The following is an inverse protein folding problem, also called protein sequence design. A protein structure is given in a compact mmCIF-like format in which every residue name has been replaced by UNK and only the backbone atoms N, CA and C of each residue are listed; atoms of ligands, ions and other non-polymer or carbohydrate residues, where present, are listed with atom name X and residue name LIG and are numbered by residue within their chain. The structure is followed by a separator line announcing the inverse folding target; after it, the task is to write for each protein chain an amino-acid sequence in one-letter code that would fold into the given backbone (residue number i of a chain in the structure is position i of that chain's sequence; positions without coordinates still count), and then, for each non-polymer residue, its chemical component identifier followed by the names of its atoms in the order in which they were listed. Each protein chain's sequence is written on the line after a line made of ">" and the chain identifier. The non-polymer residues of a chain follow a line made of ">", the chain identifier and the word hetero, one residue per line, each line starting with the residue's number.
data_IF_106944611420
#
_entry.id   IF_106944611420
#
_cell.length_a   1.000
_cell.length_b   1.000
_cell.length_c   1.000
_cell.angle_alpha   90.00
_cell.angle_beta   90.00
_cell.angle_gamma   90.00
#
_symmetry.space_group_name_H-M   'P 1'
#
loop_
_entity.id
_entity.type
_entity.pdbx_description
1 polymer ?
2 non-polymer ?
3 non-polymer ?
4 water ?
#
# COMPACT_ATOMS: atom_id res chain seq x y z
N UNK A 4 3.24 22.80 11.09
CA UNK A 4 3.50 21.93 12.25
C UNK A 4 4.18 20.63 11.84
N UNK A 5 4.60 19.82 12.83
CA UNK A 5 5.35 18.56 12.63
C UNK A 5 4.46 17.53 11.92
N UNK A 6 3.21 17.37 12.37
CA UNK A 6 2.25 16.37 11.84
C UNK A 6 1.99 16.65 10.35
N UNK A 7 1.74 17.92 9.99
CA UNK A 7 1.52 18.36 8.60
C UNK A 7 2.77 18.03 7.76
N UNK A 8 3.96 18.38 8.26
CA UNK A 8 5.26 18.14 7.60
C UNK A 8 5.45 16.63 7.35
N UNK A 9 5.20 15.81 8.37
CA UNK A 9 5.34 14.34 8.26
C UNK A 9 4.29 13.79 7.27
N UNK A 10 3.08 14.35 7.26
CA UNK A 10 2.03 13.94 6.30
C UNK A 10 2.41 14.35 4.87
N UNK A 11 3.12 15.48 4.68
CA UNK A 11 3.64 15.85 3.35
C UNK A 11 4.66 14.80 2.88
N UNK A 12 5.53 14.32 3.79
CA UNK A 12 6.51 13.27 3.44
C UNK A 12 5.76 12.00 3.02
N UNK A 13 4.73 11.61 3.78
CA UNK A 13 3.85 10.47 3.44
C UNK A 13 3.22 10.66 2.06
N UNK A 14 2.71 11.87 1.77
CA UNK A 14 2.08 12.15 0.46
C UNK A 14 3.13 12.02 -0.66
N UNK A 15 4.37 12.47 -0.41
CA UNK A 15 5.47 12.31 -1.36
C UNK A 15 5.72 10.84 -1.66
N UNK A 16 5.79 10.03 -0.60
CA UNK A 16 5.97 8.56 -0.73
C UNK A 16 4.82 7.98 -1.57
N UNK A 17 3.58 8.36 -1.25
CA UNK A 17 2.39 7.86 -1.97
C UNK A 17 2.50 8.19 -3.46
N UNK A 18 2.84 9.44 -3.79
CA UNK A 18 3.02 9.86 -5.20
C UNK A 18 4.10 9.00 -5.86
N UNK A 19 5.21 8.73 -5.16
CA UNK A 19 6.28 7.88 -5.73
C UNK A 19 5.75 6.46 -5.97
N UNK A 20 5.02 5.87 -5.01
CA UNK A 20 4.51 4.50 -5.16
C UNK A 20 3.58 4.39 -6.37
N UNK A 21 2.90 5.49 -6.72
CA UNK A 21 1.94 5.55 -7.85
C UNK A 21 2.62 6.02 -9.15
N UNK A 22 3.94 6.29 -9.13
CA UNK A 22 4.66 6.90 -10.27
C UNK A 22 5.08 5.84 -11.29
N UNK A 23 5.37 6.27 -12.53
CA UNK A 23 5.77 5.36 -13.63
C UNK A 23 7.03 4.57 -13.26
N UNK A 24 7.93 5.17 -12.45
CA UNK A 24 9.21 4.55 -12.05
C UNK A 24 8.99 3.15 -11.47
N UNK A 25 7.89 2.95 -10.71
CA UNK A 25 7.63 1.70 -9.97
C UNK A 25 6.46 0.90 -10.54
N UNK A 26 5.89 1.32 -11.68
CA UNK A 26 4.65 0.76 -12.24
C UNK A 26 4.76 -0.73 -12.55
N UNK A 27 5.97 -1.21 -12.92
CA UNK A 27 6.17 -2.61 -13.31
C UNK A 27 5.82 -3.58 -12.18
N UNK A 28 5.99 -3.16 -10.91
CA UNK A 28 5.70 -4.00 -9.73
C UNK A 28 4.62 -3.39 -8.82
N UNK A 29 4.25 -2.12 -9.02
CA UNK A 29 3.25 -1.46 -8.15
C UNK A 29 1.82 -1.72 -8.63
N UNK A 30 1.62 -2.08 -9.91
CA UNK A 30 0.28 -2.07 -10.53
C UNK A 30 -0.72 -3.00 -9.82
N UNK A 31 -0.32 -4.17 -9.26
CA UNK A 31 -1.30 -5.00 -8.54
C UNK A 31 -1.92 -4.33 -7.30
N UNK A 32 -1.33 -3.22 -6.84
CA UNK A 32 -1.72 -2.52 -5.60
C UNK A 32 -2.44 -1.20 -5.89
N UNK A 33 -2.71 -0.90 -7.18
CA UNK A 33 -3.29 0.39 -7.59
C UNK A 33 -4.76 0.50 -7.19
N UNK A 34 -5.49 -0.62 -7.21
CA UNK A 34 -6.96 -0.64 -6.98
C UNK A 34 -7.30 -1.79 -6.05
N UNK A 35 -8.49 -1.77 -5.40
CA UNK A 35 -8.89 -2.89 -4.55
C UNK A 35 -8.84 -4.20 -5.32
N UNK A 36 -8.39 -5.27 -4.67
CA UNK A 36 -8.43 -6.64 -5.24
C UNK A 36 -9.88 -6.92 -5.66
N UNK A 37 -10.07 -7.24 -6.94
CA UNK A 37 -11.38 -7.65 -7.49
C UNK A 37 -11.45 -9.18 -7.39
N UNK A 38 -11.88 -9.67 -6.22
CA UNK A 38 -11.86 -11.11 -5.88
C UNK A 38 -12.65 -11.92 -6.90
N UNK A 39 -13.87 -11.46 -7.22
CA UNK A 39 -14.78 -12.10 -8.20
C UNK A 39 -14.11 -12.22 -9.57
N UNK A 40 -13.55 -11.11 -10.08
CA UNK A 40 -12.90 -11.04 -11.41
C UNK A 40 -11.70 -11.99 -11.50
N UNK A 41 -10.96 -12.17 -10.39
CA UNK A 41 -9.73 -12.99 -10.36
C UNK A 41 -10.03 -14.43 -9.91
N UNK A 42 -11.29 -14.74 -9.58
CA UNK A 42 -11.74 -16.07 -9.15
C UNK A 42 -11.29 -16.41 -7.74
N UNK A 43 -10.97 -15.39 -6.93
CA UNK A 43 -10.43 -15.55 -5.56
C UNK A 43 -11.60 -15.54 -4.57
N UNK A 44 -12.42 -16.61 -4.60
CA UNK A 44 -13.71 -16.66 -3.88
C UNK A 44 -13.53 -16.84 -2.38
N UNK A 45 -12.29 -17.03 -1.91
CA UNK A 45 -11.94 -17.12 -0.47
C UNK A 45 -11.26 -15.83 0.01
N UNK A 46 -11.02 -14.84 -0.87
CA UNK A 46 -10.21 -13.65 -0.52
C UNK A 46 -10.78 -12.94 0.70
N UNK A 47 -12.09 -12.67 0.70
CA UNK A 47 -12.74 -11.87 1.75
C UNK A 47 -13.03 -12.68 3.01
N UNK A 48 -12.81 -14.01 2.97
CA UNK A 48 -12.85 -14.86 4.17
C UNK A 48 -11.49 -14.81 4.88
N UNK A 49 -10.41 -14.62 4.12
CA UNK A 49 -9.02 -14.64 4.63
C UNK A 49 -8.56 -13.22 4.96
N UNK A 50 -8.94 -12.23 4.14
CA UNK A 50 -8.55 -10.81 4.30
C UNK A 50 -9.74 -10.04 4.86
N UNK A 51 -9.68 -9.67 6.14
CA UNK A 51 -10.78 -8.98 6.86
C UNK A 51 -10.77 -7.48 6.57
N UNK A 52 -9.59 -6.91 6.26
CA UNK A 52 -9.42 -5.46 6.02
C UNK A 52 -8.65 -5.23 4.72
N UNK A 53 -9.33 -5.31 3.56
CA UNK A 53 -8.66 -5.03 2.28
C UNK A 53 -8.09 -3.61 2.27
N UNK A 54 -6.97 -3.43 1.58
CA UNK A 54 -6.36 -2.10 1.43
C UNK A 54 -5.58 -2.07 0.12
N UNK A 55 -5.50 -0.89 -0.50
CA UNK A 55 -4.85 -0.68 -1.80
C UNK A 55 -4.47 0.80 -1.89
N UNK A 56 -3.64 1.17 -2.87
CA UNK A 56 -3.10 2.54 -2.96
C UNK A 56 -4.17 3.56 -3.35
N UNK A 57 -5.22 3.17 -4.09
CA UNK A 57 -6.31 4.12 -4.44
C UNK A 57 -7.08 4.50 -3.17
N UNK A 58 -7.27 3.54 -2.25
CA UNK A 58 -7.93 3.80 -0.96
C UNK A 58 -7.04 4.70 -0.10
N UNK A 59 -5.72 4.44 -0.07
CA UNK A 59 -4.75 5.29 0.67
C UNK A 59 -4.80 6.71 0.10
N UNK A 60 -4.85 6.85 -1.23
CA UNK A 60 -4.91 8.18 -1.89
C UNK A 60 -6.20 8.90 -1.51
N UNK A 61 -7.34 8.19 -1.54
CA UNK A 61 -8.66 8.78 -1.18
C UNK A 61 -8.60 9.29 0.27
N UNK A 62 -8.04 8.48 1.18
CA UNK A 62 -7.97 8.84 2.61
C UNK A 62 -7.06 10.05 2.80
N UNK A 63 -5.92 10.11 2.07
CA UNK A 63 -5.01 11.28 2.14
C UNK A 63 -5.73 12.54 1.62
N UNK A 64 -6.40 12.43 0.47
CA UNK A 64 -7.12 13.56 -0.15
C UNK A 64 -8.25 14.05 0.76
N UNK A 65 -8.90 13.14 1.50
CA UNK A 65 -10.03 13.45 2.41
C UNK A 65 -9.53 13.92 3.78
N UNK A 66 -8.20 14.03 3.98
CA UNK A 66 -7.57 14.43 5.26
C UNK A 66 -7.97 13.44 6.36
N UNK A 67 -8.10 12.15 6.00
CA UNK A 67 -8.47 11.06 6.93
C UNK A 67 -7.30 10.79 7.88
N UNK A 68 -6.07 10.72 7.35
CA UNK A 68 -4.86 10.42 8.15
C UNK A 68 -4.51 11.61 9.03
N UNK A 69 -4.44 11.38 10.34
CA UNK A 69 -4.10 12.43 11.33
C UNK A 69 -2.59 12.46 11.59
N UNK A 70 -1.86 11.38 11.26
CA UNK A 70 -0.41 11.31 11.47
C UNK A 70 0.22 10.29 10.52
N UNK A 71 1.55 10.28 10.43
CA UNK A 71 2.31 9.41 9.51
C UNK A 71 2.12 7.94 9.88
N UNK A 72 2.01 7.63 11.18
CA UNK A 72 1.83 6.26 11.68
C UNK A 72 0.54 5.64 11.12
N UNK A 73 -0.54 6.42 11.07
CA UNK A 73 -1.85 5.94 10.56
C UNK A 73 -1.73 5.62 9.06
N UNK A 74 -1.06 6.49 8.30
CA UNK A 74 -0.77 6.28 6.86
C UNK A 74 0.06 5.00 6.68
N UNK A 75 1.15 4.86 7.45
CA UNK A 75 2.06 3.70 7.33
C UNK A 75 1.31 2.40 7.65
N UNK A 76 0.41 2.44 8.64
CA UNK A 76 -0.38 1.26 9.03
C UNK A 76 -1.21 0.75 7.84
N UNK A 77 -1.78 1.65 7.03
CA UNK A 77 -2.60 1.26 5.87
C UNK A 77 -1.69 0.70 4.76
N UNK A 78 -0.54 1.33 4.49
CA UNK A 78 0.37 0.83 3.44
C UNK A 78 0.87 -0.56 3.83
N UNK A 79 1.24 -0.75 5.10
CA UNK A 79 1.76 -2.05 5.57
C UNK A 79 0.64 -3.10 5.62
N UNK A 80 -0.59 -2.70 5.96
CA UNK A 80 -1.77 -3.59 5.90
C UNK A 80 -1.92 -4.14 4.49
N UNK A 81 -1.78 -3.28 3.48
CA UNK A 81 -1.87 -3.68 2.06
C UNK A 81 -0.84 -4.78 1.76
N UNK A 82 0.42 -4.59 2.17
CA UNK A 82 1.47 -5.60 1.94
C UNK A 82 1.18 -6.88 2.74
N UNK A 83 0.79 -6.73 4.01
CA UNK A 83 0.48 -7.88 4.89
C UNK A 83 -0.63 -8.74 4.27
N UNK A 84 -1.67 -8.11 3.71
CA UNK A 84 -2.78 -8.84 3.05
C UNK A 84 -2.23 -9.70 1.92
N UNK A 85 -1.32 -9.11 1.12
CA UNK A 85 -0.68 -9.80 0.01
C UNK A 85 0.09 -11.02 0.52
N UNK A 86 0.88 -10.86 1.59
CA UNK A 86 1.71 -11.94 2.17
C UNK A 86 0.85 -13.02 2.82
N UNK A 87 -0.32 -12.63 3.36
CA UNK A 87 -1.23 -13.57 4.03
C UNK A 87 -1.93 -14.46 3.00
N UNK A 88 -2.42 -13.87 1.91
CA UNK A 88 -3.32 -14.57 0.95
C UNK A 88 -2.52 -15.36 -0.08
N UNK A 89 -1.42 -14.80 -0.59
CA UNK A 89 -0.73 -15.33 -1.78
C UNK A 89 0.39 -16.29 -1.41
N UNK A 90 0.58 -17.38 -2.17
CA UNK A 90 1.75 -18.25 -1.97
C UNK A 90 3.03 -17.44 -2.10
N UNK A 91 4.05 -17.72 -1.27
CA UNK A 91 5.27 -16.88 -1.24
C UNK A 91 6.08 -16.88 -2.54
N UNK A 92 5.85 -17.85 -3.44
CA UNK A 92 6.56 -17.97 -4.73
C UNK A 92 5.76 -17.34 -5.88
N UNK A 93 4.60 -16.71 -5.58
CA UNK A 93 3.77 -16.01 -6.59
C UNK A 93 4.45 -14.69 -6.97
N UNK A 94 4.35 -14.29 -8.26
CA UNK A 94 4.91 -13.03 -8.78
C UNK A 94 4.43 -11.84 -7.93
N UNK A 95 3.17 -11.83 -7.50
CA UNK A 95 2.58 -10.67 -6.77
C UNK A 95 3.31 -10.47 -5.45
N UNK A 96 3.81 -11.55 -4.82
CA UNK A 96 4.55 -11.45 -3.55
C UNK A 96 5.93 -10.83 -3.81
N UNK A 97 6.62 -11.24 -4.90
CA UNK A 97 7.89 -10.63 -5.31
C UNK A 97 7.68 -9.13 -5.56
N UNK A 98 6.56 -8.76 -6.19
CA UNK A 98 6.22 -7.36 -6.51
C UNK A 98 5.93 -6.57 -5.23
N UNK A 99 5.18 -7.17 -4.29
CA UNK A 99 4.92 -6.58 -2.96
C UNK A 99 6.23 -6.28 -2.24
N UNK A 100 7.15 -7.27 -2.20
CA UNK A 100 8.46 -7.16 -1.53
C UNK A 100 9.23 -5.96 -2.10
N UNK A 101 9.27 -5.84 -3.43
CA UNK A 101 9.99 -4.75 -4.12
C UNK A 101 9.35 -3.40 -3.79
N UNK A 102 8.01 -3.31 -3.83
CA UNK A 102 7.35 -2.01 -3.54
C UNK A 102 7.48 -1.68 -2.05
N UNK A 103 7.45 -2.68 -1.17
CA UNK A 103 7.63 -2.43 0.28
C UNK A 103 9.05 -1.94 0.56
N UNK A 104 10.05 -2.43 -0.19
CA UNK A 104 11.44 -1.95 -0.08
C UNK A 104 11.47 -0.45 -0.38
N UNK A 105 10.82 -0.02 -1.47
CA UNK A 105 10.73 1.41 -1.84
C UNK A 105 10.10 2.17 -0.67
N UNK A 106 8.97 1.66 -0.15
CA UNK A 106 8.22 2.32 0.93
C UNK A 106 9.07 2.46 2.20
N UNK A 107 9.63 1.35 2.69
CA UNK A 107 10.31 1.32 4.00
C UNK A 107 11.55 2.22 3.98
N UNK A 108 12.32 2.22 2.89
CA UNK A 108 13.56 3.01 2.85
C UNK A 108 13.23 4.50 2.83
N UNK A 109 12.16 4.90 2.12
CA UNK A 109 11.80 6.33 2.08
C UNK A 109 11.05 6.74 3.36
N UNK A 110 10.20 5.86 3.90
CA UNK A 110 9.48 6.15 5.16
C UNK A 110 10.49 6.41 6.29
N UNK A 111 11.61 5.67 6.29
CA UNK A 111 12.68 5.78 7.31
C UNK A 111 13.30 7.17 7.31
N UNK A 112 13.23 7.90 6.18
CA UNK A 112 13.80 9.26 6.03
C UNK A 112 12.80 10.33 6.49
N UNK A 113 11.73 9.94 7.20
CA UNK A 113 10.72 10.84 7.79
C UNK A 113 11.41 12.02 8.49
N UNK A 114 11.00 13.27 8.23
CA UNK A 114 11.55 14.41 8.99
C UNK A 114 11.04 14.38 10.43
N UNK A 115 11.95 14.60 11.40
CA UNK A 115 11.65 14.60 12.85
C UNK A 115 11.23 16.02 13.28
X LIG B 1 -9.85 5.37 10.01
X LIG B 1 -9.70 5.80 8.67
X LIG B 1 -11.00 6.00 10.69
X LIG B 1 -11.09 7.39 10.43
X LIG C 1 -1.02 -19.42 1.86
X LIG C 1 -0.15 -19.93 0.86
X LIG C 1 -0.31 -18.56 2.85
X LIG C 1 0.36 -17.46 2.27
X LIG D 1 -3.58 -9.88 -10.20
X LIG D 1 -3.42 -9.88 -7.83
X LIG D 1 -3.15 -10.72 -12.54
X LIG D 1 -0.94 -11.24 -13.39
X LIG D 1 0.85 -10.49 -10.33
X LIG D 1 -0.39 -10.22 -9.92
X LIG D 1 -1.26 -10.48 -11.05
X LIG D 1 -3.92 -16.13 -6.00
X LIG D 1 -2.95 -18.54 -6.07
X LIG D 1 -2.79 -7.39 -4.34
X LIG D 1 -3.04 -8.29 -5.47
X LIG D 1 -3.21 -9.60 -5.30
X LIG D 1 -3.18 -10.13 -4.18
X LIG D 1 -3.42 -10.42 -6.54
X LIG D 1 -3.60 -11.80 -6.37
X LIG D 1 -3.78 -12.63 -7.48
X LIG D 1 -3.79 -12.08 -8.75
X LIG D 1 -3.60 -10.71 -8.94
X LIG D 1 -3.20 -8.49 -9.65
X LIG D 1 -3.25 -8.56 -8.18
X LIG D 1 -2.65 -10.39 -11.27
X LIG D 1 -2.29 -11.09 -13.60
X LIG D 1 -0.42 -10.90 -12.11
X LIG D 1 0.86 -10.90 -11.64
X LIG D 1 -4.01 -14.11 -7.37
X LIG D 1 -4.47 -14.74 -8.32
X LIG D 1 -3.70 -14.71 -6.21
X LIG D 1 -2.74 -17.05 -5.89
X LIG D 1 -4.16 -18.84 -5.37
X LIG D 1 -4.18 -17.99 -4.21
X LIG D 1 -3.54 -16.69 -4.67
#
# INVERSE_FOLDING_TARGET
>A
GSMGKLSEQLKHCNGILKELLSKKHAAYAWPFYKPVDASALGLHDYHDIIKHPMDLSTVKRKMENRDYRDAQEFAADVRLMFSNCYKYNPPDHDVVAMARKLQDVFEFRYAKMPD
>B hetero
1 EDO C1 O1 C2 O2
>C hetero
1 EDO C1 O1 C2 O2
>D hetero
1 V9Q C10 C13 C15 C17 C20 C21 C22 C26 C28 C01 N02 C03 O04 C05 C06 C07 C08 C09 C11 O12 C14 C16 C18 N19 C23 O24 N25 C27 O29 C30 C31
#
